data_IF_060683824771
#
_entry.id   IF_060683824771
#
_cell.length_a   1.000
_cell.length_b   1.000
_cell.length_c   1.000
_cell.angle_alpha   90.00
_cell.angle_beta   90.00
_cell.angle_gamma   90.00
#
_symmetry.space_group_name_H-M   'P 1'
#
loop_
_entity.id
_entity.type
_entity.pdbx_description
1 polymer ?
#
# COMPACT_ATOMS: atom_id res chain seq x y z
N UNK A 1 10.37 -20.09 0.28
CA UNK A 1 9.86 -18.80 1.25
C UNK A 1 8.62 -18.96 1.14
N UNK A 2 8.42 -17.93 2.59
CA UNK A 2 7.33 -17.90 3.33
C UNK A 2 6.45 -17.04 2.40
N UNK A 3 5.00 -16.75 1.71
CA UNK A 3 4.14 -15.90 0.82
C UNK A 3 4.01 -15.11 2.35
N UNK A 4 3.82 -13.60 2.22
CA UNK A 4 3.48 -12.68 3.37
C UNK A 4 2.85 -11.61 2.75
N UNK A 5 2.38 -10.65 3.84
CA UNK A 5 2.50 -9.28 3.24
C UNK A 5 2.80 -8.47 4.41
N UNK A 6 3.56 -7.26 3.89
CA UNK A 6 4.75 -6.15 4.45
C UNK A 6 4.29 -4.73 4.87
N UNK A 7 3.60 -4.19 5.48
CA UNK A 7 3.93 -3.10 5.36
C UNK A 7 4.66 -2.19 5.95
N UNK A 8 5.09 -1.55 4.70
CA UNK A 8 6.93 -0.75 5.52
C UNK A 8 6.42 0.65 6.01
N UNK A 9 7.45 0.93 6.99
CA UNK A 9 7.61 2.21 8.20
C UNK A 9 7.57 3.73 7.17
N UNK A 10 6.94 4.46 6.37
CA UNK A 10 7.05 5.59 5.89
C UNK A 10 6.33 6.83 6.52
N UNK A 11 6.07 6.50 7.79
CA UNK A 11 5.53 7.88 8.50
C UNK A 11 4.11 7.71 7.54
N UNK A 12 3.09 9.16 7.22
CA UNK A 12 2.15 9.30 6.33
C UNK A 12 2.20 8.97 5.01
N UNK A 13 1.94 7.59 4.12
CA UNK A 13 2.34 7.27 2.97
C UNK A 13 2.26 6.03 3.11
N UNK A 14 1.82 5.25 1.82
CA UNK A 14 1.75 3.88 1.53
C UNK A 14 2.93 2.97 0.80
N UNK A 15 3.61 2.09 1.06
CA UNK A 15 3.82 1.04 0.88
C UNK A 15 4.16 -0.25 1.14
N UNK A 16 3.02 -0.50 0.60
CA UNK A 16 2.31 -2.20 1.02
C UNK A 16 3.52 -3.58 -0.29
N UNK A 17 4.10 -4.33 0.56
CA UNK A 17 4.76 -4.79 -0.08
C UNK A 17 3.94 -6.54 -0.10
N UNK A 18 3.72 -7.51 -0.89
CA UNK A 18 2.60 -9.01 -1.17
C UNK A 18 3.64 -9.75 -1.54
N UNK A 19 4.58 -10.74 -1.60
CA UNK A 19 5.33 -11.44 -2.13
C UNK A 19 4.38 -12.92 -2.09
N UNK A 20 4.54 -14.01 -3.37
CA UNK A 20 3.76 -15.01 -3.22
C UNK A 20 4.43 -16.00 -4.32
N UNK A 21 5.29 -16.40 -4.05
CA UNK A 21 6.19 -16.83 -4.40
C UNK A 21 7.45 -16.60 -4.88
N UNK A 22 8.01 -16.77 -6.47
CA UNK A 22 8.88 -15.67 -6.44
C UNK A 22 8.30 -14.28 -7.21
N UNK A 23 6.69 -14.03 -6.92
CA UNK A 23 5.95 -12.80 -7.29
C UNK A 23 6.00 -11.68 -6.28
N UNK A 24 6.33 -10.16 -6.58
CA UNK A 24 6.08 -9.83 -5.65
C UNK A 24 5.22 -8.51 -6.45
N UNK A 25 4.08 -8.26 -5.00
CA UNK A 25 3.32 -6.68 -5.91
C UNK A 25 4.12 -5.61 -4.59
N UNK A 26 3.99 -3.70 -5.27
CA UNK A 26 4.08 -3.25 -4.38
C UNK A 26 3.15 -2.30 -4.52
N UNK A 27 2.26 -2.03 -3.61
CA UNK A 27 1.43 -0.85 -4.04
C UNK A 27 1.73 0.15 -2.84
N UNK A 28 1.87 1.48 -3.72
CA UNK A 28 2.74 2.69 -3.39
C UNK A 28 4.19 2.72 -2.95
N UNK A 29 4.68 4.02 -3.29
CA UNK A 29 6.21 4.02 -2.66
C UNK A 29 5.98 5.04 -2.22
N UNK A 30 6.64 5.42 -0.48
CA UNK A 30 7.18 6.42 0.11
C UNK A 30 9.01 6.49 0.16
N UNK A 31 9.40 5.99 -0.58
CA UNK A 31 11.06 5.77 -0.26
C UNK A 31 11.38 7.32 0.38
N UNK A 32 11.64 7.75 1.63
CA UNK A 32 12.71 8.60 2.10
C UNK A 32 13.63 8.58 2.62
N UNK A 33 15.34 9.03 2.03
CA UNK A 33 16.47 9.29 1.96
C UNK A 33 17.18 8.58 3.11
N UNK A 34 17.33 8.12 3.52
CA UNK A 34 18.34 7.74 4.82
C UNK A 34 18.90 8.56 5.71
N UNK A 35 18.13 9.24 6.21
CA UNK A 35 18.65 9.53 7.87
C UNK A 35 18.87 8.88 8.32
N UNK A 36 19.32 8.89 9.90
CA UNK A 36 19.60 8.23 11.51
C UNK A 36 18.44 7.91 11.40
N UNK A 37 17.46 8.35 11.65
CA UNK A 37 15.82 8.11 11.57
C UNK A 37 14.92 7.41 11.40
N UNK A 38 14.97 7.61 9.55
CA UNK A 38 14.36 7.16 9.18
C UNK A 38 14.39 5.38 9.04
N UNK A 39 13.52 3.94 8.84
CA UNK A 39 13.63 2.99 8.27
C UNK A 39 13.95 3.12 6.78
N UNK A 40 14.82 2.54 6.88
CA UNK A 40 15.00 2.08 5.07
C UNK A 40 14.20 0.74 4.64
N UNK A 41 13.35 1.09 3.63
CA UNK A 41 12.67 0.09 3.02
C UNK A 41 13.33 -0.66 1.44
N UNK A 42 14.17 0.08 0.91
CA UNK A 42 15.13 -0.36 0.12
C UNK A 42 15.25 -2.29 -0.22
N UNK A 43 15.73 -2.28 0.98
CA UNK A 43 16.33 -4.20 1.46
C UNK A 43 15.04 -4.72 1.07
N UNK A 44 14.17 -3.89 2.10
CA UNK A 44 13.08 -5.27 1.80
C UNK A 44 12.02 -5.20 0.57
N UNK A 45 11.98 -4.24 -0.18
CA UNK A 45 11.50 -4.28 -1.79
C UNK A 45 12.42 -5.50 -2.27
N UNK A 46 13.49 -4.86 -2.33
CA UNK A 46 15.00 -5.92 -3.35
C UNK A 46 14.67 -7.49 -2.96
N UNK A 47 14.64 -7.62 -1.34
CA UNK A 47 14.49 -9.37 -0.98
C UNK A 47 12.82 -9.65 -1.46
N UNK A 48 11.97 -9.16 -1.78
CA UNK A 48 10.56 -9.59 -2.15
C UNK A 48 10.99 -10.13 -3.71
N UNK A 49 11.89 -9.08 -4.69
CA UNK A 49 12.22 -9.56 -5.90
C UNK A 49 13.26 -10.52 -5.93
N UNK A 50 12.46 -11.02 -7.43
CA UNK A 50 13.15 -12.45 -8.18
C UNK A 50 13.95 -11.39 -9.30
N UNK A 51 15.36 -11.55 -9.51
CA UNK A 51 16.46 -10.79 -10.35
C UNK A 51 16.09 -9.44 -10.39
N UNK A 52 15.92 -8.92 -9.35
CA UNK A 52 16.02 -7.35 -9.07
C UNK A 52 14.64 -6.93 -9.61
N UNK A 53 13.47 -7.88 -10.09
CA UNK A 53 12.50 -7.42 -10.95
C UNK A 53 11.27 -7.47 -9.58
N UNK A 54 10.72 -6.26 -9.59
CA UNK A 54 8.92 -6.33 -9.31
C UNK A 54 8.13 -6.93 -9.92
N UNK A 55 7.34 -8.14 -9.84
CA UNK A 55 6.45 -8.26 -10.51
C UNK A 55 5.60 -6.87 -10.70
N UNK A 56 4.80 -6.44 -9.73
CA UNK A 56 3.76 -5.74 -10.21
C UNK A 56 3.87 -4.30 -9.26
N UNK A 57 4.02 -3.62 -10.08
CA UNK A 57 4.13 -1.75 -8.83
C UNK A 57 2.09 -1.22 -9.17
N UNK A 58 1.37 -1.10 -8.13
CA UNK A 58 0.44 -0.76 -8.23
C UNK A 58 0.11 0.73 -7.94
N UNK A 59 0.24 1.77 -8.56
CA UNK A 59 0.29 3.39 -8.16
C UNK A 59 -1.14 3.28 -7.68
N UNK A 60 -1.77 3.71 -6.87
CA UNK A 60 -2.95 3.97 -6.43
C UNK A 60 -3.49 5.51 -6.97
N UNK A 61 -3.11 6.17 -6.66
CA UNK A 61 -2.73 7.70 -6.95
C UNK A 61 -1.60 8.30 -6.92
N UNK A 62 -1.47 9.91 -6.83
CA UNK A 62 0.00 10.55 -7.65
C UNK A 62 0.11 11.58 -6.76
N UNK A 63 0.03 11.74 -5.19
CA UNK A 63 0.18 12.43 -4.39
C UNK A 63 1.32 11.77 -3.94
N UNK A 64 2.30 13.32 -3.06
CA UNK A 64 3.70 12.93 -2.74
C UNK A 64 3.92 11.68 -2.09
N UNK A 65 3.12 10.85 -1.04
CA UNK A 65 3.52 9.91 0.04
C UNK A 65 2.93 8.40 -0.56
N UNK A 66 2.94 8.77 -1.89
CA UNK A 66 2.46 7.65 -2.58
C UNK A 66 3.49 7.28 -3.81
N UNK A 67 4.09 8.25 -4.15
CA UNK A 67 5.11 8.04 -4.70
C UNK A 67 6.59 8.39 -5.11
N UNK A 68 7.16 9.07 -3.85
CA UNK A 68 8.47 9.51 -3.22
C UNK A 68 9.22 8.36 -3.31
N UNK A 69 10.25 8.93 -4.38
CA UNK A 69 11.88 8.37 -4.60
C UNK A 69 11.20 7.34 -5.12
N UNK A 70 10.07 6.82 -6.08
CA UNK A 70 10.26 5.91 -7.21
C UNK A 70 11.37 5.71 -8.28
N UNK A 71 12.33 6.89 -8.54
CA UNK A 71 13.17 6.71 -9.52
C UNK A 71 14.81 6.65 -8.55
N UNK A 72 14.75 6.04 -7.46
CA UNK A 72 16.07 6.20 -6.70
C UNK A 72 15.64 4.47 -6.00
N UNK A 73 14.30 4.03 -6.41
CA UNK A 73 14.33 2.36 -6.07
C UNK A 73 14.08 1.65 -7.44
N UNK A 74 13.55 2.48 -8.23
CA UNK A 74 13.50 1.69 -9.42
C UNK A 74 13.97 2.60 -10.64
N UNK A 75 13.97 1.89 -11.86
CA UNK A 75 14.97 2.00 -13.44
C UNK A 75 13.69 2.49 -13.87
N UNK A 76 13.80 3.88 -14.38
CA UNK A 76 12.85 4.60 -15.20
C UNK A 76 13.45 4.61 -16.56
N UNK A 77 12.49 4.55 -17.48
CA UNK A 77 13.25 4.58 -18.89
C UNK A 77 13.13 3.25 -19.66
N UNK A 78 13.85 3.05 -20.98
CA UNK A 78 13.98 1.55 -21.70
C UNK A 78 14.41 0.55 -20.80
N UNK A 79 13.83 -0.57 -20.48
CA UNK A 79 14.23 -1.68 -19.78
C UNK A 79 15.79 -2.24 -20.36
N UNK A 80 16.12 -1.99 -21.92
CA UNK A 80 17.36 -2.23 -22.02
C UNK A 80 18.54 -1.42 -21.76
N UNK A 81 18.12 -0.21 -20.91
CA UNK A 81 19.08 0.82 -20.23
C UNK A 81 19.26 -0.03 -18.88
N UNK A 82 18.44 -0.72 -18.40
CA UNK A 82 19.06 -1.20 -16.85
C UNK A 82 20.00 -2.32 -17.09
N UNK A 83 20.34 -1.87 -15.74
CA UNK A 83 21.62 -2.44 -15.23
C UNK A 83 20.80 -3.55 -14.23
N UNK A 84 21.48 -4.62 -14.12
CA UNK A 84 20.97 -5.66 -12.61
C UNK A 84 22.05 -5.95 -12.22
N UNK A 85 22.59 -4.54 -11.78
CA UNK A 85 23.68 -4.45 -10.62
C UNK A 85 23.32 -4.38 -9.54
N UNK A 86 22.15 -4.33 -9.13
CA UNK A 86 21.55 -3.94 -7.78
C UNK A 86 21.64 -2.73 -7.11
N UNK A 87 21.52 -1.56 -7.95
CA UNK A 87 21.37 -0.29 -7.81
C UNK A 87 19.82 0.28 -7.49
N UNK A 88 19.11 -0.28 -8.66
CA UNK A 88 17.79 0.10 -9.11
C UNK A 88 17.51 -1.21 -9.43
N UNK A 89 15.60 -1.67 -9.37
CA UNK A 89 15.30 -2.58 -9.42
C UNK A 89 14.23 -2.29 -10.83
N UNK A 90 14.12 -3.46 -11.22
CA UNK A 90 12.91 -3.21 -12.47
C UNK A 90 11.55 -3.84 -12.27
N UNK A 91 10.87 -2.29 -12.64
CA UNK A 91 9.27 -2.93 -12.16
C UNK A 91 9.11 -3.65 -13.63
N UNK A 92 8.20 -4.98 -13.44
CA UNK A 92 7.89 -5.46 -14.53
C UNK A 92 6.63 -5.04 -15.20
N UNK A 93 5.75 -4.86 -14.46
CA UNK A 93 4.54 -4.07 -15.38
C UNK A 93 3.82 -3.22 -13.98
N UNK A 94 3.49 -2.24 -14.31
CA UNK A 94 2.66 -1.25 -13.85
C UNK A 94 0.91 -0.91 -14.15
N UNK A 95 0.40 -1.03 -12.49
CA UNK A 95 -0.74 -0.86 -12.51
C UNK A 95 -1.21 0.08 -11.94
N UNK A 96 -2.32 1.14 -12.77
CA UNK A 96 -2.71 2.55 -12.64
C UNK A 96 -3.87 2.82 -13.13
N UNK A 97 -4.59 3.72 -12.38
CA UNK A 97 -5.78 4.65 -13.03
C UNK A 97 -5.82 5.49 -14.35
N UNK A 98 -6.58 5.56 -15.19
CA UNK A 98 -6.72 6.55 -16.09
C UNK A 98 -6.39 7.95 -15.72
N UNK A 99 -6.44 8.26 -14.48
CA UNK A 99 -5.81 9.24 -14.27
C UNK A 99 -4.64 9.76 -14.29
N UNK A 100 -3.57 8.55 -14.04
CA UNK A 100 -2.12 8.87 -14.37
C UNK A 100 -1.71 9.17 -15.76
N UNK A 101 -2.38 8.97 -16.91
CA UNK A 101 -2.27 9.47 -18.42
C UNK A 101 -2.20 10.81 -18.22
N UNK A 102 -3.14 11.41 -17.30
CA UNK A 102 -3.43 13.40 -18.03
C UNK A 102 -3.09 13.65 -16.97
N UNK A 103 -3.40 13.19 -15.70
CA UNK A 103 -2.50 14.04 -14.22
C UNK A 103 -1.33 15.01 -14.12
N UNK A 104 -1.35 15.90 -13.95
CA UNK A 104 -0.71 17.03 -13.74
C UNK A 104 0.61 16.55 -12.89
N UNK A 105 2.00 16.75 -13.43
CA UNK A 105 3.09 16.48 -12.65
C UNK A 105 3.66 17.45 -11.37
N UNK A 106 3.97 16.82 -10.10
CA UNK A 106 4.28 17.63 -9.38
C UNK A 106 5.93 16.80 -9.36
N UNK A 107 6.94 17.29 -8.79
CA UNK A 107 8.18 17.18 -8.79
C UNK A 107 8.67 15.42 -7.78
N UNK A 108 8.03 15.33 -7.37
CA UNK A 108 7.42 14.07 -6.72
C UNK A 108 7.15 12.84 -7.69
N UNK A 109 5.94 13.47 -8.21
CA UNK A 109 5.27 12.35 -8.96
C UNK A 109 5.69 12.05 -10.57
N UNK A 110 6.78 13.05 -10.93
CA UNK A 110 7.40 13.57 -12.32
C UNK A 110 7.22 12.30 -12.99
N UNK A 111 8.26 11.19 -11.81
CA UNK A 111 9.33 10.16 -12.25
C UNK A 111 8.09 9.20 -12.49
N UNK A 112 7.32 8.35 -11.88
CA UNK A 112 6.06 7.97 -12.28
C UNK A 112 4.89 7.96 -13.31
N UNK A 113 4.89 9.23 -13.33
CA UNK A 113 3.97 9.61 -14.45
C UNK A 113 4.76 9.54 -15.54
N UNK A 114 5.93 10.39 -16.04
CA UNK A 114 6.43 10.34 -16.97
C UNK A 114 6.85 8.43 -17.72
N UNK A 115 7.28 7.65 -16.77
CA UNK A 115 7.73 6.22 -17.19
C UNK A 115 5.84 5.28 -17.47
N UNK A 116 5.08 5.74 -16.72
CA UNK A 116 3.43 5.36 -16.70
C UNK A 116 3.14 5.61 -18.58
N UNK A 117 3.37 6.88 -18.57
CA UNK A 117 3.13 7.48 -19.97
C UNK A 117 4.11 7.04 -21.34
N UNK A 118 5.38 6.78 -20.56
CA UNK A 118 6.35 5.98 -21.67
C UNK A 118 5.64 4.58 -22.22
N UNK A 119 5.31 3.96 -21.10
CA UNK A 119 4.98 2.56 -21.08
C UNK A 119 3.60 2.79 -21.88
N UNK A 120 2.35 3.75 -21.86
CA UNK A 120 1.22 3.85 -22.61
C UNK A 120 1.55 3.87 -24.18
N UNK A 121 2.64 4.74 -24.23
CA UNK A 121 2.77 4.79 -25.53
C UNK A 121 3.05 3.63 -26.65
N UNK A 122 3.69 2.58 -25.90
CA UNK A 122 4.16 1.44 -26.42
C UNK A 122 2.96 0.25 -26.63
N UNK A 123 1.63 0.94 -25.94
CA UNK A 123 0.93 0.00 -26.25
C UNK A 123 0.44 -0.07 -27.79
N UNK A 124 -0.10 -1.65 -28.33
CA UNK A 124 -0.10 -2.13 -29.76
C UNK A 124 1.48 -1.81 -31.01
N UNK A 125 2.98 -1.91 -29.63
CA UNK A 125 3.89 -2.43 -30.29
C UNK A 125 4.58 -3.54 -29.91
N UNK A 126 5.59 -4.26 -30.37
CA UNK A 126 5.97 -5.22 -30.23
C UNK A 126 6.83 -4.95 -29.22
N UNK A 127 7.22 -3.46 -28.48
CA UNK A 127 7.82 -3.75 -26.89
C UNK A 127 6.95 -3.59 -26.03
N UNK A 128 5.36 -3.65 -26.36
CA UNK A 128 4.80 -4.03 -24.96
C UNK A 128 4.71 -4.94 -24.25
N UNK A 129 5.01 -5.96 -24.58
CA UNK A 129 4.62 -6.93 -23.56
C UNK A 129 6.23 -7.23 -22.54
N UNK A 130 7.10 -6.87 -23.06
CA UNK A 130 8.40 -6.58 -22.00
C UNK A 130 8.23 -6.48 -20.79
N UNK A 131 9.19 -7.21 -19.77
CA UNK A 131 9.76 -6.76 -18.53
C UNK A 131 9.75 -5.35 -18.70
N UNK A 132 9.26 -4.77 -17.93
CA UNK A 132 9.69 -3.06 -17.92
C UNK A 132 8.81 -2.24 -18.81
N UNK A 133 8.14 -2.87 -19.84
CA UNK A 133 7.15 -1.81 -20.32
C UNK A 133 6.10 -1.85 -20.44
N UNK A 134 5.67 -3.22 -19.62
CA UNK A 134 3.96 -3.90 -19.37
C UNK A 134 3.03 -2.33 -18.42
N UNK A 135 2.42 -2.10 -18.86
CA UNK A 135 1.45 -0.92 -18.25
C UNK A 135 0.23 -1.60 -18.52
N UNK A 136 -0.94 -1.51 -17.37
CA UNK A 136 -2.75 -2.17 -17.00
C UNK A 136 -3.13 -0.53 -16.42
N UNK A 137 -3.63 -0.24 -17.41
CA UNK A 137 -4.97 1.11 -17.07
C UNK A 137 -5.89 0.16 -16.27
N UNK A 138 -6.14 0.49 -15.07
CA UNK A 138 -7.07 -0.03 -14.16
C UNK A 138 -8.55 0.56 -14.26
N UNK A 139 -9.49 0.23 -14.37
CA UNK A 139 -11.04 0.66 -13.76
C UNK A 139 -12.02 -0.48 -12.94
N UNK A 140 -12.51 0.06 -12.03
CA UNK A 140 -13.61 -0.77 -11.42
C UNK A 140 -13.82 -1.55 -12.70
N UNK A 141 -13.91 -2.93 -11.53
CA UNK A 141 -14.44 -4.30 -12.36
C UNK A 141 -13.23 -4.69 -12.85
N UNK A 142 -12.28 -4.26 -12.95
CA UNK A 142 -11.12 -4.78 -13.60
C UNK A 142 -10.76 -6.35 -12.54
N UNK A 143 -9.69 -6.73 -13.14
CA UNK A 143 -9.12 -8.00 -12.54
C UNK A 143 -7.03 -7.92 -12.21
N UNK A 144 -6.41 -7.76 -11.55
CA UNK A 144 -5.33 -7.99 -11.14
C UNK A 144 -4.66 -9.76 -11.38
N UNK A 145 -3.96 -10.12 -11.37
CA UNK A 145 -3.46 -11.17 -10.91
C UNK A 145 -2.37 -11.84 -11.41
N UNK A 146 -1.19 -12.15 -10.17
CA UNK A 146 -0.02 -12.30 -10.10
C UNK A 146 0.69 -13.71 -10.07
N UNK A 147 1.03 -14.57 -10.27
CA UNK A 147 0.75 -15.94 -10.06
C UNK A 147 -0.18 -16.58 -10.21
N UNK A 148 -0.53 -17.97 -9.31
CA UNK A 148 -1.68 -18.71 -9.50
C UNK A 148 -2.03 -18.04 -8.22
N UNK A 149 -2.28 -17.52 -6.99
CA UNK A 149 -2.48 -17.28 -5.88
C UNK A 149 -2.79 -16.31 -5.75
N UNK A 150 -2.37 -15.04 -6.03
CA UNK A 150 -2.72 -13.67 -6.16
C UNK A 150 -3.73 -13.50 -7.29
N UNK A 151 -5.09 -12.82 -6.77
CA UNK A 151 -5.83 -12.43 -7.36
C UNK A 151 -6.44 -11.18 -6.76
N UNK A 152 -6.55 -10.30 -7.70
CA UNK A 152 -7.13 -8.48 -7.35
C UNK A 152 -8.11 -8.18 -7.96
N UNK A 153 -9.59 -7.80 -7.54
CA UNK A 153 -10.74 -6.95 -7.91
C UNK A 153 -10.62 -5.82 -7.63
N UNK A 154 -10.04 -4.85 -9.23
CA UNK A 154 -10.51 -3.15 -8.98
C UNK A 154 -11.46 -3.05 -8.38
N UNK A 155 -11.87 -2.22 -7.78
CA UNK A 155 -13.45 -1.91 -6.85
C UNK A 155 -13.26 -0.38 -7.23
N UNK A 156 -12.74 0.67 -7.17
CA UNK A 156 -12.41 1.83 -7.64
C UNK A 156 -11.41 1.89 -8.41
N UNK A 157 -10.65 3.65 -9.11
CA UNK A 157 -11.99 4.33 -9.49
C UNK A 157 -12.59 3.98 -10.47
N UNK A 158 -13.85 4.37 -10.58
CA UNK A 158 -14.93 4.32 -11.84
C UNK A 158 -14.44 5.55 -12.87
N UNK A 159 -15.41 5.61 -13.57
CA UNK A 159 -14.80 7.03 -14.61
C UNK A 159 -15.23 8.29 -14.02
N UNK A 160 -16.21 8.15 -13.26
CA UNK A 160 -16.25 9.87 -12.46
C UNK A 160 -15.32 10.20 -11.45
N UNK A 161 -14.92 9.32 -10.77
CA UNK A 161 -13.71 9.33 -10.05
C UNK A 161 -12.64 9.53 -10.52
N UNK A 162 -11.87 8.75 -11.73
CA UNK A 162 -11.06 9.35 -12.41
C UNK A 162 -10.93 10.61 -13.47
N UNK A 163 -12.45 10.93 -13.57
CA UNK A 163 -12.17 12.71 -13.77
C UNK A 163 -12.39 13.48 -12.82
N UNK A 164 -13.04 13.28 -11.86
CA UNK A 164 -12.76 14.02 -10.80
C UNK A 164 -11.93 15.18 -10.46
N UNK A 165 -12.24 16.20 -9.58
CA UNK A 165 -11.01 16.79 -9.05
C UNK A 165 -10.20 16.39 -7.98
N UNK A 166 -10.76 15.33 -7.30
CA UNK A 166 -10.25 14.97 -6.15
C UNK A 166 -9.28 13.47 -7.00
N UNK A 167 -7.50 13.99 -6.34
CA UNK A 167 -6.47 12.94 -6.36
C UNK A 167 -7.23 11.54 -5.82
N UNK A 168 -7.16 11.70 -4.56
CA UNK A 168 -7.79 10.95 -3.59
C UNK A 168 -8.22 10.21 -3.94
N UNK A 169 -9.61 10.40 -4.46
CA UNK A 169 -10.92 9.50 -5.10
C UNK A 169 -10.88 8.51 -6.56
N UNK A 170 -9.83 9.28 -7.46
CA UNK A 170 -9.43 8.54 -8.19
C UNK A 170 -8.22 7.24 -7.70
N UNK A 171 -8.26 7.06 -6.77
CA UNK A 171 -7.23 5.94 -5.60
C UNK A 171 -7.50 4.30 -6.57
N UNK A 172 -6.87 3.54 -7.01
CA UNK A 172 -6.92 2.44 -7.71
C UNK A 172 -7.18 1.77 -6.07
N UNK A 173 -8.49 1.72 -5.53
CA UNK A 173 -9.13 0.53 -4.28
C UNK A 173 -9.26 -0.80 -4.77
N UNK A 174 -8.14 -1.85 -4.52
CA UNK A 174 -7.70 -3.32 -4.62
C UNK A 174 -8.32 -4.22 -3.84
N UNK A 175 -8.98 -5.25 -3.68
CA UNK A 175 -9.41 -6.00 -3.11
C UNK A 175 -8.86 -7.29 -3.30
N UNK A 176 -7.30 -8.06 -2.63
CA UNK A 176 -6.67 -9.04 -3.17
C UNK A 176 -7.14 -10.41 -2.48
N UNK A 177 -7.19 -11.48 -3.19
CA UNK A 177 -7.32 -12.80 -2.84
C UNK A 177 -6.05 -13.30 -2.78
N UNK A 178 -5.63 -14.01 -1.75
CA UNK A 178 -4.47 -14.96 -1.72
C UNK A 178 -4.93 -16.27 -1.21
N UNK A 179 -5.16 -17.37 -2.23
CA UNK A 179 -5.09 -18.78 -1.99
C UNK A 179 -4.17 -19.36 -1.90
N UNK A 180 -4.45 -19.91 -0.77
CA UNK A 180 -3.57 -21.28 -0.34
C UNK A 180 -4.12 -22.21 -0.51
N UNK A 181 -3.80 -23.68 -0.17
CA UNK A 181 -3.99 -24.75 -0.59
C UNK A 181 -5.60 -25.43 -0.11
N UNK A 182 -5.85 -24.63 1.30
CA UNK A 182 -7.49 -24.83 2.07
C UNK A 182 -7.96 -23.63 2.47
N UNK A 183 -7.27 -22.31 2.34
CA UNK A 183 -8.17 -21.04 2.82
C UNK A 183 -7.33 -20.29 2.15
N UNK A 184 -8.28 -19.30 1.52
CA UNK A 184 -7.62 -18.31 1.18
C UNK A 184 -8.00 -16.88 2.51
N UNK A 185 -7.14 -15.84 2.29
CA UNK A 185 -7.30 -14.77 2.74
C UNK A 185 -7.40 -13.24 1.72
N UNK A 186 -8.37 -12.31 2.38
CA UNK A 186 -8.88 -11.44 1.57
C UNK A 186 -8.14 -10.09 2.28
N UNK A 187 -7.34 -9.10 1.11
CA UNK A 187 -6.90 -7.89 1.74
C UNK A 187 -7.54 -6.89 0.89
N UNK A 188 -7.64 -5.68 1.65
CA UNK A 188 -8.67 -4.09 1.00
C UNK A 188 -7.65 -3.51 1.08
N UNK A 189 -7.09 -3.04 0.13
CA UNK A 189 -6.37 -1.65 0.53
C UNK A 189 -6.91 -0.43 -0.57
N UNK A 190 -7.06 0.61 0.31
CA UNK A 190 -8.04 1.59 0.16
C UNK A 190 -7.16 3.20 -0.69
N UNK A 191 -5.94 3.04 -0.75
CA UNK A 191 -4.69 4.46 -1.43
C UNK A 191 -5.58 5.14 -0.35
N UNK A 192 -6.02 6.63 -0.86
CA UNK A 192 -6.53 7.44 -0.20
C UNK A 192 -7.99 7.81 -0.58
N UNK A 193 -9.07 7.16 -1.25
CA UNK A 193 -10.15 6.79 -1.24
C UNK A 193 -11.32 7.33 -0.31
N UNK A 194 -11.60 8.75 -0.63
CA UNK A 194 -12.47 9.31 0.76
C UNK A 194 -13.92 9.09 0.62
N UNK A 195 -14.57 9.63 1.59
CA UNK A 195 -16.18 8.99 1.98
C UNK A 195 -17.30 9.32 0.71
N UNK A 196 -17.12 9.64 -0.42
CA UNK A 196 -17.82 9.71 -1.67
C UNK A 196 -17.59 8.17 -2.18
N UNK A 197 -15.93 8.21 -2.16
CA UNK A 197 -15.81 6.57 -2.95
C UNK A 197 -16.59 5.29 -2.02
N UNK A 198 -16.09 5.56 -0.43
CA UNK A 198 -16.65 4.17 -0.04
C UNK A 198 -18.28 4.02 -0.04
N UNK A 199 -18.86 5.41 0.21
CA UNK A 199 -20.61 6.00 0.47
C UNK A 199 -20.92 5.16 -1.33
N UNK A 200 -20.23 5.41 -2.33
CA UNK A 200 -20.96 4.87 -3.92
C UNK A 200 -20.40 3.23 -3.37
N UNK A 201 -19.24 2.41 -2.63
CA UNK A 201 -19.19 1.15 -2.59
C UNK A 201 -20.23 0.28 -1.72
N UNK A 202 -20.41 0.77 -1.07
CA UNK A 202 -21.29 0.13 -0.01
C UNK A 202 -22.95 0.64 -0.58
N UNK A 203 -23.25 1.10 -1.92
CA UNK A 203 -24.48 1.20 -2.57
C UNK A 203 -23.99 0.19 -3.48
N UNK A 204 -23.20 -0.25 -4.45
CA UNK A 204 -22.76 -0.70 -5.63
C UNK A 204 -22.30 -2.30 -5.07
N UNK A 205 -21.65 -2.72 -4.14
CA UNK A 205 -21.09 -3.90 -4.11
C UNK A 205 -21.80 -4.54 -2.86
N UNK A 206 -21.83 -5.79 -2.66
CA UNK A 206 -22.75 -6.41 -1.42
C UNK A 206 -21.67 -6.14 -0.77
N UNK A 207 -21.71 -6.92 0.73
CA UNK A 207 -20.81 -7.52 1.50
C UNK A 207 -19.80 -8.30 1.30
N UNK A 208 -20.17 -9.37 0.89
CA UNK A 208 -18.67 -10.32 0.23
C UNK A 208 -17.75 -9.74 -0.68
N UNK A 209 -18.24 -8.89 -1.41
CA UNK A 209 -17.22 -8.10 -2.63
C UNK A 209 -16.52 -7.23 -1.88
N UNK A 210 -16.80 -6.93 -0.33
CA UNK A 210 -15.84 -5.84 0.38
C UNK A 210 -15.92 -6.36 2.04
N UNK A 211 -15.55 -7.60 1.97
CA UNK A 211 -15.38 -8.13 2.97
C UNK A 211 -13.68 -8.53 3.00
N UNK A 212 -13.10 -8.81 4.29
CA UNK A 212 -11.04 -8.64 4.09
C UNK A 212 -11.31 -9.39 5.87
N UNK A 213 -9.83 -10.15 5.39
CA UNK A 213 -9.33 -10.56 6.90
C UNK A 213 -8.08 -9.26 7.67
N UNK A 214 -7.57 -8.39 6.34
CA UNK A 214 -7.05 -7.45 6.52
C UNK A 214 -7.04 -6.18 5.48
N UNK A 215 -7.23 -5.34 6.64
CA UNK A 215 -7.67 -3.80 5.93
C UNK A 215 -6.51 -2.80 6.17
N UNK A 216 -5.73 -1.97 4.93
CA UNK A 216 -5.12 -0.70 5.30
C UNK A 216 -6.57 0.09 5.84
N UNK A 217 -6.15 1.05 6.67
CA UNK A 217 -6.80 1.92 7.02
C UNK A 217 -6.84 2.88 5.98
N UNK A 218 -7.91 2.93 5.36
CA UNK A 218 -7.13 4.55 3.81
C UNK A 218 -7.34 5.95 4.46
N UNK A 219 -6.37 6.97 3.49
CA UNK A 219 -5.64 8.20 4.09
C UNK A 219 -5.09 7.58 5.20
N UNK A 220 -4.20 7.06 5.24
CA UNK A 220 -3.37 6.59 6.43
C UNK A 220 -3.91 6.97 8.02
N UNK A 221 -5.85 6.19 8.06
CA UNK A 221 -6.54 6.11 9.29
C UNK A 221 -6.84 7.85 9.38
N UNK A 222 -7.03 8.72 8.48
CA UNK A 222 -8.07 10.05 8.35
C UNK A 222 -9.36 9.43 8.82
N UNK A 223 -10.00 10.72 9.43
CA UNK A 223 -11.90 10.81 9.17
C UNK A 223 -12.48 10.30 7.99
N UNK A 224 -11.54 11.23 7.00
CA UNK A 224 -12.18 11.68 5.70
C UNK A 224 -12.38 10.21 4.61
N UNK A 225 -12.29 9.36 4.92
CA UNK A 225 -12.89 8.11 4.25
C UNK A 225 -14.32 7.56 5.17
N UNK A 226 -14.41 7.68 6.67
CA UNK A 226 -15.28 7.46 7.47
C UNK A 226 -16.34 8.46 7.60
N UNK A 227 -16.30 9.95 7.13
CA UNK A 227 -17.01 10.74 7.85
C UNK A 227 -16.63 12.20 6.60
N UNK A 228 -17.44 13.09 6.58
CA UNK A 228 -17.50 14.08 6.06
C UNK A 228 -17.66 15.94 6.47
N UNK A 229 -16.99 16.90 6.63
CA UNK A 229 -17.10 18.00 7.36
C UNK A 229 -18.36 18.31 6.99
N UNK A 230 -19.22 19.01 8.02
CA UNK A 230 -20.54 19.74 8.12
C UNK A 230 -20.45 20.52 7.05
N UNK A 231 -19.84 21.66 7.19
CA UNK A 231 -19.13 22.40 6.21
C UNK A 231 -17.93 22.35 5.51
N UNK A 232 -17.80 21.98 4.39
CA UNK A 232 -17.10 21.62 3.71
C UNK A 232 -15.85 23.02 3.33
N UNK A 233 -16.23 24.05 3.60
CA UNK A 233 -15.81 25.76 3.40
C UNK A 233 -15.22 25.82 4.59
N UNK A 234 -15.52 25.53 5.71
CA UNK A 234 -14.82 25.26 7.04
C UNK A 234 -14.15 24.96 7.35
N UNK A 235 -12.79 25.50 7.61
CA UNK A 235 -11.74 24.00 8.14
C UNK A 235 -11.80 23.69 9.34
N UNK A 236 -12.06 24.41 10.18
CA UNK A 236 -12.87 23.82 11.67
C UNK A 236 -14.23 23.09 11.80
N UNK A 237 -14.89 22.73 10.79
CA UNK A 237 -16.02 22.13 11.04
C UNK A 237 -15.93 20.77 11.71
N UNK A 238 -17.08 20.66 11.76
CA UNK A 238 -16.83 19.53 12.72
C UNK A 238 -17.19 17.95 11.58
N UNK A 239 -16.79 16.86 11.52
CA UNK A 239 -16.58 15.63 10.77
C UNK A 239 -17.76 14.95 11.28
N UNK A 240 -18.79 14.48 10.44
CA UNK A 240 -20.26 14.15 10.80
C UNK A 240 -20.11 12.51 9.90
N UNK A 241 -20.76 11.48 10.92
CA UNK A 241 -19.99 10.43 10.18
C UNK A 241 -21.24 9.65 8.99
N UNK A 242 -20.24 9.06 8.09
CA UNK A 242 -21.21 8.71 7.06
C UNK A 242 -21.49 7.28 6.98
N UNK A 243 -23.00 6.86 7.20
CA UNK A 243 -23.06 5.11 7.71
C UNK A 243 -22.64 4.46 6.40
N UNK A 244 -23.01 4.91 5.32
CA UNK A 244 -22.59 4.00 4.12
C UNK A 244 -21.28 4.13 3.65
N UNK A 245 -20.17 4.80 3.97
CA UNK A 245 -18.93 4.68 3.77
C UNK A 245 -18.60 4.18 5.03
N UNK A 246 -18.61 4.12 6.35
CA UNK A 246 -18.49 2.99 7.51
C UNK A 246 -19.05 1.64 7.24
N UNK A 247 -20.45 1.52 5.91
CA UNK A 247 -20.49 0.00 5.83
C UNK A 247 -19.65 -0.26 4.89
N UNK A 248 -19.95 0.46 4.08
CA UNK A 248 -18.44 0.00 2.91
C UNK A 248 -16.96 -1.10 3.39
N UNK A 249 -16.50 -0.34 4.94
CA UNK A 249 -15.35 -0.67 5.14
C UNK A 249 -15.67 -2.14 6.49
N UNK A 250 -16.73 -1.88 7.01
CA UNK A 250 -17.72 -3.10 7.97
C UNK A 250 -17.62 -4.61 7.72
N UNK A 251 -16.98 -5.28 7.15
CA UNK A 251 -17.36 -6.51 6.77
C UNK A 251 -15.71 -7.13 7.09
N UNK A 252 -15.20 -7.21 8.41
CA UNK A 252 -14.43 -8.30 8.72
C UNK A 252 -14.66 -9.21 9.05
N UNK A 253 -13.99 -10.71 8.33
CA UNK A 253 -13.90 -11.89 8.48
C UNK A 253 -13.42 -12.82 9.63
N UNK A 254 -13.85 -13.55 10.34
CA UNK A 254 -13.11 -13.64 11.65
C UNK A 254 -12.64 -12.36 12.66
N UNK A 255 -11.42 -12.91 12.89
CA UNK A 255 -10.27 -12.31 13.41
C UNK A 255 -9.27 -11.54 12.77
N UNK A 256 -10.18 -10.37 12.41
CA UNK A 256 -9.38 -9.38 11.18
C UNK A 256 -8.86 -8.78 11.64
N UNK A 257 -7.96 -8.22 10.82
CA UNK A 257 -6.53 -6.88 11.14
C UNK A 257 -6.92 -5.48 10.29
N UNK A 258 -6.74 -4.63 10.91
CA UNK A 258 -6.33 -3.32 10.42
C UNK A 258 -4.84 -2.56 10.57
N UNK A 259 -4.57 -2.38 9.58
CA UNK A 259 -2.71 -1.47 9.88
C UNK A 259 -3.59 -0.16 9.07
N UNK A 260 -2.48 1.21 9.89
CA UNK A 260 -2.75 2.30 9.59
C UNK A 260 -0.99 2.28 9.26
N UNK A 261 -0.84 2.57 7.85
CA UNK A 261 0.48 3.20 7.56
C UNK A 261 0.83 4.46 7.74
N UNK A 262 1.06 5.13 8.93
CA UNK A 262 1.07 6.24 9.54
C UNK A 262 1.92 6.66 10.47
N UNK A 263 2.18 8.53 10.56
CA UNK A 263 2.85 8.55 11.93
C UNK A 263 1.89 8.39 12.99
N UNK A 264 2.98 7.89 14.22
CA UNK A 264 2.24 7.73 15.30
C UNK A 264 0.79 8.73 15.53
N UNK A 265 -0.24 7.82 15.84
CA UNK A 265 -1.42 8.21 15.73
C UNK A 265 -1.94 8.93 17.12
N UNK A 266 -1.60 10.13 17.48
CA UNK A 266 -1.99 10.73 19.16
C UNK A 266 -3.42 11.07 19.30
N UNK A 267 -3.67 12.04 20.84
CA UNK A 267 -5.03 11.96 21.32
C UNK A 267 -4.93 13.56 20.87
N UNK A 268 -5.06 13.70 19.32
CA UNK A 268 -5.40 14.90 19.21
C UNK A 268 -5.97 15.21 18.04
N UNK A 269 -6.20 16.55 17.23
CA UNK A 269 -7.47 16.94 16.39
C UNK A 269 -6.13 16.79 14.94
N UNK A 270 -4.87 15.97 14.82
CA UNK A 270 -4.47 15.77 13.61
C UNK A 270 -5.07 14.77 12.97
N UNK A 271 -4.93 15.00 11.60
CA UNK A 271 -5.95 14.73 10.57
C UNK A 271 -4.96 14.48 9.24
N UNK A 272 -4.71 13.52 8.57
CA UNK A 272 -4.46 12.74 9.13
C UNK A 272 -2.92 12.22 10.00
N UNK A 273 -2.52 10.95 10.65
CA UNK A 273 -4.03 9.72 11.18
C UNK A 273 -4.69 10.56 12.16
N UNK A 274 -5.78 9.99 13.03
CA UNK A 274 -6.99 10.61 13.40
C UNK A 274 -7.16 9.93 14.71
N UNK A 275 -6.88 10.64 15.92
CA UNK A 275 -7.52 9.23 16.92
C UNK A 275 -8.45 8.87 17.07
N UNK A 276 -9.97 9.83 17.16
CA UNK A 276 -11.60 9.33 16.46
C UNK A 276 -11.66 8.40 15.50
N UNK A 277 -10.84 8.51 13.89
CA UNK A 277 -10.79 7.12 13.14
C UNK A 277 -10.02 6.05 13.59
N UNK A 278 -8.72 6.44 14.48
CA UNK A 278 -8.37 4.84 15.23
C UNK A 278 -9.70 3.95 15.81
N UNK A 279 -10.06 5.03 16.49
CA UNK A 279 -11.30 4.23 17.50
C UNK A 279 -12.22 3.67 16.73
N UNK A 280 -12.81 3.91 16.06
CA UNK A 280 -14.30 3.63 14.68
C UNK A 280 -13.47 2.53 14.21
N UNK A 281 -12.22 2.05 13.76
CA UNK A 281 -11.56 0.96 12.96
C UNK A 281 -11.47 -0.19 14.34
N UNK A 282 -11.02 -0.11 15.48
CA UNK A 282 -11.32 -0.82 16.90
C UNK A 282 -12.32 -0.85 16.98
N UNK A 283 -13.75 -0.51 16.30
CA UNK A 283 -14.89 -0.82 16.80
C UNK A 283 -15.65 -1.54 15.31
N UNK A 284 -15.38 -1.23 14.62
CA UNK A 284 -15.22 -2.32 13.28
C UNK A 284 -14.38 -3.78 13.77
N UNK A 285 -13.40 -3.91 13.87
CA UNK A 285 -13.17 -5.17 14.28
C UNK A 285 -13.40 -5.84 15.35
N UNK A 286 -14.25 -5.15 16.77
CA UNK A 286 -15.34 -5.60 17.72
C UNK A 286 -16.33 -6.60 17.27
N UNK A 287 -15.90 -7.95 17.69
CA UNK A 287 -16.62 -9.17 17.01
C UNK A 287 -17.70 -9.53 18.16
N UNK A 288 -17.31 -8.81 19.69
CA UNK A 288 -18.17 -9.21 21.11
C UNK A 288 -17.81 -7.89 21.88
N UNK A 289 -18.56 -8.13 22.92
CA UNK A 289 -18.12 -7.47 23.90
C UNK A 289 -16.79 -7.92 24.73
N UNK A 290 -16.64 -9.04 25.10
CA UNK A 290 -15.00 -9.65 25.30
C UNK A 290 -13.96 -9.07 24.52
N UNK A 291 -14.16 -8.69 23.49
CA UNK A 291 -12.91 -8.84 22.17
C UNK A 291 -11.94 -8.05 22.72
N UNK A 292 -10.75 -8.40 22.44
CA UNK A 292 -9.74 -7.63 22.57
C UNK A 292 -9.06 -7.15 21.11
N UNK A 293 -10.13 -6.68 20.85
CA UNK A 293 -10.21 -5.62 18.87
C UNK A 293 -9.08 -4.50 19.30
N UNK A 294 -8.76 -4.24 19.93
CA UNK A 294 -7.23 -3.32 20.13
C UNK A 294 -6.09 -3.98 19.54
N UNK A 295 -5.74 -5.23 19.42
CA UNK A 295 -4.72 -5.98 19.94
C UNK A 295 -4.59 -6.48 18.19
N UNK A 296 -5.57 -5.92 17.33
CA UNK A 296 -5.88 -6.00 16.02
C UNK A 296 -5.48 -4.96 15.23
N UNK A 297 -5.77 -3.84 16.05
CA UNK A 297 -5.11 -2.40 15.06
C UNK A 297 -3.42 -2.22 15.48
N UNK A 298 -3.12 -2.27 14.21
CA UNK A 298 -1.51 -1.95 13.90
C UNK A 298 -1.23 -0.10 13.16
N UNK A 299 -0.24 0.63 14.16
CA UNK A 299 0.17 1.41 13.42
C UNK A 299 1.65 1.12 13.12
N UNK A 300 2.30 1.48 11.66
CA UNK A 300 3.32 1.31 11.37
C UNK A 300 4.55 2.19 12.15
N UNK A 301 4.66 3.68 12.75
CA UNK A 301 5.25 3.92 13.21
C UNK A 301 5.32 3.43 15.25
N UNK A 302 4.39 2.52 15.51
CA UNK A 302 4.05 2.07 17.03
C UNK A 302 4.33 0.44 17.20
N UNK A 303 4.47 -0.42 15.94
CA UNK A 303 4.43 -1.68 15.89
C UNK A 303 5.05 -2.28 17.16
N UNK A 304 6.31 -1.84 17.48
CA UNK A 304 7.36 -2.10 17.94
C UNK A 304 7.89 -0.82 19.06
N UNK A 305 8.98 -1.15 20.06
CA UNK A 305 9.35 0.01 20.39
C UNK A 305 10.69 1.14 19.80
N UNK A 306 10.53 0.97 18.52
CA UNK A 306 10.30 1.67 17.47
C UNK A 306 9.81 1.77 16.40
N UNK A 307 9.61 2.59 15.21
CA UNK A 307 9.05 2.15 13.91
C UNK A 307 9.83 1.06 12.88
N UNK A 308 9.05 0.13 12.72
CA UNK A 308 9.17 -1.40 12.07
C UNK A 308 7.83 -1.59 11.40
N UNK A 309 8.24 -2.69 10.37
CA UNK A 309 7.13 -3.07 9.30
C UNK A 309 6.29 -4.07 10.13
N UNK A 310 5.29 -3.93 9.71
CA UNK A 310 4.29 -4.97 10.18
C UNK A 310 4.10 -6.03 9.30
N UNK A 311 4.12 -7.33 9.69
CA UNK A 311 4.12 -8.05 8.52
C UNK A 311 3.24 -9.46 8.88
N UNK A 312 2.90 -9.71 8.40
CA UNK A 312 1.47 -10.68 8.27
C UNK A 312 1.88 -12.34 7.48
N UNK A 313 1.98 -13.79 7.93
CA UNK A 313 2.31 -14.58 7.22
C UNK A 313 1.40 -14.93 6.50
N UNK A 314 1.48 -15.33 4.94
CA UNK A 314 -0.03 -15.95 4.31
C UNK A 314 0.56 -17.45 3.57
N UNK A 315 -0.37 -18.51 4.35
CA UNK A 315 -0.64 -19.64 4.61
C UNK A 315 -2.08 -20.52 4.49
N UNK A 316 -1.74 -21.77 4.50
CA UNK A 316 -3.19 -22.31 4.89
C UNK A 316 -4.01 -22.28 6.19
N UNK A 317 -3.11 -21.78 7.26
CA UNK A 317 -3.30 -21.37 7.85
C UNK A 317 -4.44 -20.30 8.46
N UNK A 318 -4.25 -19.29 6.79
CA UNK A 318 -4.63 -17.90 7.25
C UNK A 318 -3.49 -17.02 7.03
N UNK A 319 -4.10 -15.81 7.80
CA UNK A 319 -2.98 -14.64 8.32
C UNK A 319 -2.76 -14.53 9.41
N UNK A 320 -1.80 -14.49 9.75
CA UNK A 320 -0.77 -14.30 10.96
C UNK A 320 0.00 -13.63 11.34
N UNK A 321 0.37 -12.27 12.11
CA UNK A 321 1.37 -12.14 12.71
C UNK A 321 2.07 -12.33 12.29
N UNK A 322 3.03 -11.87 12.61
CA UNK A 322 4.94 -12.28 12.57
C UNK A 322 5.61 -11.64 13.56
N UNK A 323 5.13 -12.24 15.09
CA UNK A 323 6.56 -11.89 16.31
C UNK A 323 7.99 -11.83 15.83
N UNK A 324 8.17 -10.93 15.80
CA UNK A 324 9.75 -10.60 16.23
C UNK A 324 10.27 -11.84 17.20
N UNK A 325 10.89 -12.96 16.93
CA UNK A 325 11.92 -13.61 18.02
C UNK A 325 12.90 -12.68 18.34
N UNK A 326 13.16 -12.12 19.74
CA UNK A 326 14.08 -11.00 20.22
C UNK A 326 15.27 -12.22 20.02
N UNK A 327 15.89 -11.82 18.56
CA UNK A 327 17.22 -12.25 18.10
C UNK A 327 18.01 -10.82 18.60
N UNK A 328 18.92 -11.76 19.45
CA UNK A 328 20.35 -10.43 19.89
C UNK A 328 20.94 -9.97 18.35
N UNK A 329 21.01 -8.86 17.76
CA UNK A 329 21.99 -8.49 17.10
C UNK A 329 22.71 -7.80 17.80
N UNK A 330 23.99 -8.30 17.84
CA UNK A 330 25.15 -8.18 18.25
C UNK A 330 25.69 -7.67 16.92
N UNK A 331 26.30 -6.54 17.38
CA UNK A 331 26.75 -5.53 16.23
C UNK A 331 28.13 -6.49 15.42
N UNK A 332 27.47 -6.76 13.81
CA UNK A 332 28.89 -6.66 12.80
C UNK A 332 29.68 -5.44 12.95
N UNK A 333 30.19 -4.97 13.21
CA UNK A 333 30.78 -4.03 13.12
C UNK A 333 32.30 -4.58 12.33
N UNK A 334 32.05 -4.22 11.21
CA UNK A 334 33.31 -4.62 10.20
C UNK A 334 34.64 -4.18 10.87
N UNK A 335 34.90 -4.70 11.03
CA UNK A 335 36.61 -5.16 11.41
C UNK A 335 37.39 -5.38 10.05
N UNK A 336 37.83 -4.81 9.60
CA UNK A 336 39.22 -4.54 8.21
C UNK A 336 40.23 -3.67 8.95
N UNK A 337 41.42 -4.51 8.97
CA UNK A 337 42.81 -4.20 9.20
C UNK A 337 43.03 -3.07 8.53
N UNK A 338 43.92 -1.74 9.15
CA UNK A 338 45.01 -1.03 9.06
C UNK A 338 46.10 -1.95 9.18
N UNK A 339 47.27 -2.15 9.21
CA UNK A 339 48.59 -2.50 9.49
C UNK A 339 48.96 -1.01 10.20
N UNK A 340 49.63 -1.07 11.16
CA UNK A 340 50.62 -0.28 11.31
C UNK A 340 52.29 -0.58 11.27
N UNK A 341 52.57 0.15 10.27
CA UNK A 341 54.36 0.75 10.16
C UNK A 341 54.81 1.05 11.16
N UNK A 342 55.76 0.63 11.73
CA UNK A 342 57.05 0.86 12.68
C UNK A 342 57.98 1.47 11.36
N UNK A 343 58.12 2.31 11.61
CA UNK A 343 59.70 2.76 10.65
C UNK A 343 59.75 4.55 10.33
#
# INVERSE_FOLDING_TARGET
>A
MADYIKYLPVDNGDSILIKSGYKSVLTDIKYRTSDDDVYDIFDDIKDACSDNKLSLYVSTHQDQDHVLGFSDVFHCGTPVNWKNDGNTLLVCEIACSERALTEDKTDQSRAILNEIRRRNRLIGTVDADKDGNRLKVVKEGDNLSMGTKLKGKVLAPNGEEADGESRNNSSVVVRWIYSGDKNSTKILLGGDAECEVWERLDTDYKAEDLDWHLCTAPHHCSLTPLAKKEDKTDKNSDYVDNDKAINALNHPLGKAFVVSSSKKIKRDDDNPPHYKAKNKWISILKTSETDESKERFFCTAEHEEKTAPVVFTLNDNGITLEKKSKSNNATKATAVNKPTTYG
#
